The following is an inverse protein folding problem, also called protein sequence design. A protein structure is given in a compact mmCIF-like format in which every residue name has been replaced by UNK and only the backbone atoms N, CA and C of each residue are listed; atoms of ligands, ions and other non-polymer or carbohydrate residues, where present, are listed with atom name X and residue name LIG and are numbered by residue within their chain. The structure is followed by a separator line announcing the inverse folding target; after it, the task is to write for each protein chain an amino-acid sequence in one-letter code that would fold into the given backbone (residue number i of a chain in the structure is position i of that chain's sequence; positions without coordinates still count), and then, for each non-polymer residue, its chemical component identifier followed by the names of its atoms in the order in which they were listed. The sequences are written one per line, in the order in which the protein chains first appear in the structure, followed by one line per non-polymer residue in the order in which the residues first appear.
data_IF_772794640828
#
_entry.id   IF_772794640828
#
_cell.length_a   1.000
_cell.length_b   1.000
_cell.length_c   1.000
_cell.angle_alpha   90.00
_cell.angle_beta   90.00
_cell.angle_gamma   90.00
#
_symmetry.space_group_name_H-M   'P 1'
#
loop_
_entity.id
_entity.type
_entity.pdbx_description
1 polymer ?
#
# COMPACT_ATOMS: atom_id res chain seq x y z
N UNK A 1 -81.31 19.37 39.42
CA UNK A 1 -82.81 18.23 39.35
C UNK A 1 -81.63 17.09 38.42
N UNK A 2 -82.12 15.60 38.82
CA UNK A 2 -82.34 14.65 38.16
C UNK A 2 -81.65 13.92 36.65
N UNK A 3 -80.48 13.26 37.57
CA UNK A 3 -80.43 11.82 37.14
C UNK A 3 -80.89 10.98 35.74
N UNK A 4 -79.93 10.94 35.03
CA UNK A 4 -80.13 9.24 34.21
C UNK A 4 -79.03 8.60 33.99
N UNK A 5 -78.48 8.25 34.26
CA UNK A 5 -77.13 6.77 33.78
C UNK A 5 -78.25 5.78 32.83
N UNK A 6 -78.44 5.63 31.65
CA UNK A 6 -77.56 4.05 32.32
C UNK A 6 -76.58 2.91 31.23
N UNK A 7 -76.03 2.14 32.04
CA UNK A 7 -75.38 1.07 32.10
C UNK A 7 -75.49 0.44 30.43
N UNK A 8 -74.36 -0.08 29.83
CA UNK A 8 -74.35 -1.02 28.88
C UNK A 8 -72.82 -1.62 28.88
N UNK A 9 -71.73 -2.46 29.25
CA UNK A 9 -72.17 -3.42 28.80
C UNK A 9 -70.38 -4.02 27.88
N UNK A 10 -69.51 -3.63 29.04
CA UNK A 10 -68.48 -4.56 28.42
C UNK A 10 -67.80 -5.61 27.55
N UNK A 11 -68.18 -5.81 26.52
CA UNK A 11 -67.13 -7.11 25.66
C UNK A 11 -65.95 -7.30 25.67
N UNK A 12 -65.24 -7.85 26.41
CA UNK A 12 -63.97 -8.53 26.31
C UNK A 12 -63.71 -9.71 25.44
N UNK A 13 -63.18 -8.80 24.46
CA UNK A 13 -62.47 -9.60 22.95
C UNK A 13 -61.19 -9.54 23.34
N UNK A 14 -60.68 -10.78 24.16
CA UNK A 14 -59.78 -11.71 23.94
C UNK A 14 -58.45 -11.37 22.79
N UNK A 15 -58.36 -10.27 22.03
CA UNK A 15 -57.51 -10.65 21.04
C UNK A 15 -55.89 -11.73 21.75
N UNK A 16 -55.80 -12.75 21.39
CA UNK A 16 -54.71 -13.50 21.81
C UNK A 16 -53.65 -13.17 20.20
N UNK A 17 -52.18 -12.67 21.13
CA UNK A 17 -51.15 -12.35 20.13
C UNK A 17 -49.98 -13.32 20.44
N UNK A 18 -50.79 -14.47 19.21
CA UNK A 18 -49.51 -15.01 19.08
C UNK A 18 -48.25 -14.66 18.70
N UNK A 19 -47.37 -14.30 19.73
CA UNK A 19 -46.10 -14.09 19.97
C UNK A 19 -44.95 -15.06 18.59
N UNK A 20 -45.22 -15.03 17.33
CA UNK A 20 -43.98 -15.71 16.73
C UNK A 20 -42.26 -15.00 17.03
N UNK A 21 -41.99 -16.09 17.91
CA UNK A 21 -40.60 -15.20 18.21
C UNK A 21 -39.60 -16.14 16.72
N UNK A 22 -39.75 -15.02 15.86
CA UNK A 22 -38.76 -15.39 14.93
C UNK A 22 -37.18 -15.58 15.42
N UNK A 23 -36.56 -16.52 15.80
CA UNK A 23 -35.06 -16.84 16.43
C UNK A 23 -34.59 -16.82 14.66
N UNK A 24 -33.70 -15.37 14.44
CA UNK A 24 -32.91 -15.33 13.87
C UNK A 24 -31.56 -16.36 14.33
N UNK A 25 -31.52 -17.30 13.68
CA UNK A 25 -30.08 -18.25 13.08
C UNK A 25 -29.31 -17.03 12.65
N UNK A 26 -28.87 -16.70 14.03
CA UNK A 26 -27.36 -16.22 13.17
C UNK A 26 -26.34 -17.49 12.68
N UNK A 27 -25.96 -16.96 11.30
CA UNK A 27 -25.83 -17.86 10.67
C UNK A 27 -24.22 -17.71 11.08
N UNK A 28 -23.30 -18.63 12.00
CA UNK A 28 -22.37 -18.69 12.12
C UNK A 28 -21.19 -18.96 10.59
N UNK A 29 -21.23 -18.13 9.65
CA UNK A 29 -20.37 -18.20 8.30
C UNK A 29 -19.35 -18.86 8.90
N UNK A 30 -19.20 -20.53 9.18
CA UNK A 30 -18.16 -21.34 8.98
C UNK A 30 -16.90 -20.89 7.87
N UNK A 31 -15.91 -20.72 8.19
CA UNK A 31 -15.08 -20.42 7.35
C UNK A 31 -14.86 -21.67 6.04
N UNK A 32 -15.55 -20.87 4.87
CA UNK A 32 -15.75 -21.75 3.98
C UNK A 32 -14.24 -22.78 3.82
N UNK A 33 -14.00 -24.24 3.52
CA UNK A 33 -13.14 -24.93 3.34
C UNK A 33 -12.77 -24.73 1.87
N UNK A 34 -12.39 -23.78 1.61
CA UNK A 34 -12.26 -23.42 -0.14
C UNK A 34 -10.76 -24.07 -0.34
N UNK A 35 -10.84 -25.16 -0.78
CA UNK A 35 -9.76 -26.27 -1.63
C UNK A 35 -8.61 -26.19 -0.44
N UNK A 36 -7.64 -26.52 0.34
CA UNK A 36 -6.83 -26.29 1.11
C UNK A 36 -5.95 -25.37 0.31
N UNK A 37 -5.88 -23.90 0.88
CA UNK A 37 -5.31 -23.02 0.04
C UNK A 37 -3.57 -23.13 1.10
N UNK A 38 -2.79 -23.73 0.22
CA UNK A 38 -1.28 -23.72 0.49
C UNK A 38 -0.63 -22.63 1.06
N UNK A 39 -0.94 -21.84 1.85
CA UNK A 39 -0.84 -20.50 2.33
C UNK A 39 0.87 -20.19 2.75
N UNK A 40 1.48 -21.78 3.17
CA UNK A 40 3.04 -21.48 3.30
C UNK A 40 3.53 -21.53 1.84
N UNK A 41 3.37 -22.59 0.89
CA UNK A 41 3.70 -22.52 -0.73
C UNK A 41 3.37 -21.38 -1.40
N UNK A 42 2.39 -19.90 -1.06
CA UNK A 42 2.27 -18.97 -1.55
C UNK A 42 3.30 -17.91 -0.91
N UNK A 43 3.62 -18.18 0.44
CA UNK A 43 4.71 -17.02 0.95
C UNK A 43 5.55 -17.66 0.19
N UNK A 44 6.38 -18.68 0.17
CA UNK A 44 7.99 -18.67 -0.16
C UNK A 44 7.52 -18.46 -1.69
N UNK A 45 6.64 -18.62 -2.17
CA UNK A 45 6.71 -18.10 -3.90
C UNK A 45 6.52 -16.90 -4.23
N UNK A 46 5.79 -15.74 -3.69
CA UNK A 46 6.03 -14.17 -3.67
C UNK A 46 7.19 -13.66 -3.21
N UNK A 47 7.63 -14.39 -1.94
CA UNK A 47 8.75 -14.18 -1.44
C UNK A 47 9.75 -14.01 -2.07
N UNK A 48 10.17 -15.46 -2.77
CA UNK A 48 10.93 -15.88 -4.14
C UNK A 48 11.09 -14.55 -5.31
N UNK A 49 9.84 -14.05 -5.31
CA UNK A 49 9.27 -13.41 -6.72
C UNK A 49 10.19 -11.75 -6.23
N UNK A 50 9.76 -11.27 -5.25
CA UNK A 50 10.36 -10.55 -4.60
C UNK A 50 11.73 -10.07 -4.98
N UNK A 51 12.05 -11.46 -4.64
CA UNK A 51 13.86 -11.47 -4.19
C UNK A 51 13.96 -11.07 -6.32
N UNK A 52 13.44 -11.84 -6.68
CA UNK A 52 13.68 -11.66 -8.37
C UNK A 52 13.20 -10.11 -8.63
N UNK A 53 12.36 -9.60 -8.06
CA UNK A 53 11.90 -8.28 -8.58
C UNK A 53 13.11 -7.22 -7.63
N UNK A 54 13.81 -6.98 -7.40
CA UNK A 54 14.47 -6.54 -6.41
C UNK A 54 15.82 -6.90 -7.09
N UNK A 55 16.06 -7.69 -8.02
CA UNK A 55 17.01 -8.40 -8.56
C UNK A 55 16.80 -7.56 -10.31
N UNK A 56 15.90 -7.33 -10.38
CA UNK A 56 15.44 -7.15 -12.02
C UNK A 56 15.30 -5.75 -12.31
N UNK A 57 14.48 -4.68 -11.09
CA UNK A 57 14.42 -3.36 -10.67
C UNK A 57 15.93 -2.56 -10.67
N UNK A 58 17.03 -3.28 -10.14
CA UNK A 58 18.26 -2.76 -10.21
C UNK A 58 18.69 -2.76 -11.82
N UNK A 59 18.31 -3.32 -12.93
CA UNK A 59 18.73 -3.31 -14.11
C UNK A 59 17.43 -2.48 -15.26
N UNK A 60 16.75 -1.72 -14.46
CA UNK A 60 15.92 -0.59 -15.12
C UNK A 60 16.41 0.89 -14.74
N UNK A 61 16.11 1.25 -15.89
CA UNK A 61 15.86 3.06 -15.82
C UNK A 61 14.55 3.06 -15.53
N UNK A 62 14.17 4.70 -15.18
CA UNK A 62 13.21 5.14 -15.13
C UNK A 62 13.00 6.20 -14.44
N UNK A 63 11.63 7.23 -14.56
CA UNK A 63 11.31 8.75 -13.95
C UNK A 63 10.82 8.04 -12.87
N UNK A 64 10.94 8.98 -11.88
CA UNK A 64 10.06 9.23 -10.68
C UNK A 64 9.68 10.85 -10.47
N UNK A 65 8.91 11.09 -9.96
CA UNK A 65 7.89 12.74 -9.90
C UNK A 65 7.51 12.28 -8.27
N UNK A 66 7.89 12.52 -6.86
CA UNK A 66 8.03 12.75 -6.21
C UNK A 66 7.63 14.04 -5.78
N UNK A 67 5.99 14.57 -4.90
CA UNK A 67 5.18 15.55 -4.16
C UNK A 67 5.27 15.18 -2.59
N UNK A 68 5.82 15.54 -1.47
CA UNK A 68 4.75 15.95 -0.46
C UNK A 68 4.73 17.11 -0.06
N UNK A 69 3.47 17.39 0.79
CA UNK A 69 2.39 18.66 0.80
C UNK A 69 2.48 18.43 2.11
N UNK A 70 2.82 19.51 3.23
CA UNK A 70 1.79 19.55 4.35
C UNK A 70 0.42 20.54 4.24
N UNK A 71 -0.72 20.03 4.79
CA UNK A 71 -1.95 20.05 4.93
C UNK A 71 -2.60 21.05 6.14
N UNK A 72 -2.71 22.40 6.00
CA UNK A 72 -3.53 23.04 7.02
C UNK A 72 -4.41 22.20 7.54
N UNK A 73 -5.43 23.24 8.25
CA UNK A 73 -6.65 23.03 9.08
C UNK A 73 -8.07 23.11 7.99
N UNK A 74 -7.46 24.03 6.98
CA UNK A 74 -8.32 24.78 6.54
C UNK A 74 -8.40 23.46 4.74
N UNK A 75 -7.22 22.68 4.94
CA UNK A 75 -7.20 22.05 3.65
C UNK A 75 -6.08 22.54 2.66
N UNK A 76 -5.71 23.92 2.83
CA UNK A 76 -4.72 24.46 2.00
C UNK A 76 -3.39 23.67 2.32
N UNK A 77 -2.61 23.97 1.80
CA UNK A 77 -1.05 23.62 1.27
C UNK A 77 -0.27 24.71 1.85
N UNK A 78 0.23 24.66 2.93
CA UNK A 78 1.40 24.96 3.70
C UNK A 78 3.04 24.80 3.40
N UNK A 79 2.83 24.08 2.99
CA UNK A 79 4.08 23.36 2.32
C UNK A 79 4.67 22.71 1.18
N UNK A 80 5.63 22.25 0.21
CA UNK A 80 5.79 21.16 -0.58
C UNK A 80 7.40 21.06 -0.55
N UNK A 81 7.60 19.73 -1.20
CA UNK A 81 8.45 19.30 -1.78
C UNK A 81 8.32 18.95 -2.76
N UNK A 82 8.73 19.09 -3.98
CA UNK A 82 8.55 18.25 -4.74
C UNK A 82 9.82 18.02 -6.30
N UNK A 83 10.33 17.03 -5.85
CA UNK A 83 11.82 16.47 -6.62
C UNK A 83 11.45 15.71 -8.01
N UNK A 84 11.64 16.02 -9.67
CA UNK A 84 11.48 14.78 -10.30
C UNK A 84 13.03 14.19 -10.26
N UNK A 85 13.11 12.84 -10.87
CA UNK A 85 14.32 12.37 -11.03
C UNK A 85 14.38 11.78 -12.13
N UNK A 86 15.53 11.18 -12.80
CA UNK A 86 15.99 9.69 -13.92
C UNK A 86 16.76 9.06 -13.07
N UNK A 87 16.63 7.98 -12.98
CA UNK A 87 17.62 6.55 -12.69
C UNK A 87 17.92 6.05 -13.68
N UNK A 88 19.06 6.78 -14.34
CA UNK A 88 20.01 6.15 -15.29
C UNK A 88 21.16 5.88 -15.16
N UNK A 89 21.69 5.08 -15.96
CA UNK A 89 23.16 3.92 -15.84
C UNK A 89 24.34 4.90 -16.74
N UNK A 90 25.29 4.81 -15.83
CA UNK A 90 26.68 5.08 -16.67
C UNK A 90 27.06 4.01 -17.64
N UNK A 91 27.76 4.72 -17.93
CA UNK A 91 28.89 3.70 -19.15
C UNK A 91 29.53 2.72 -18.58
N UNK A 92 30.18 2.65 -17.22
CA UNK A 92 30.44 1.65 -16.37
C UNK A 92 29.18 0.56 -15.97
N UNK A 93 27.38 1.18 -16.71
CA UNK A 93 26.53 0.05 -15.55
C UNK A 93 26.34 0.56 -14.35
N UNK A 94 26.99 1.35 -13.25
CA UNK A 94 26.43 1.79 -12.30
C UNK A 94 25.27 2.90 -12.43
N UNK A 95 23.79 2.40 -12.00
CA UNK A 95 22.86 3.48 -12.03
C UNK A 95 23.02 4.32 -11.10
N UNK A 96 22.50 5.71 -11.12
CA UNK A 96 22.65 6.78 -10.41
C UNK A 96 21.31 7.45 -10.88
N UNK A 97 21.19 8.43 -9.62
CA UNK A 97 19.83 9.31 -9.92
C UNK A 97 20.32 10.69 -9.93
N UNK A 98 19.49 10.89 -11.38
CA UNK A 98 19.75 12.61 -11.91
C UNK A 98 18.65 13.18 -11.63
N UNK A 99 18.55 14.24 -10.81
CA UNK A 99 17.59 15.37 -10.55
C UNK A 99 17.55 16.28 -12.07
N UNK A 100 16.22 16.01 -12.11
CA UNK A 100 15.96 17.03 -13.48
C UNK A 100 14.92 18.03 -13.20
N UNK A 101 14.07 18.32 -11.48
CA UNK A 101 13.58 19.23 -11.42
C UNK A 101 13.46 19.54 -9.73
N UNK A 102 14.19 20.69 -8.67
CA UNK A 102 14.11 20.36 -7.74
C UNK A 102 14.32 22.06 -7.21
N UNK A 103 13.00 22.74 -7.14
CA UNK A 103 12.72 23.81 -6.13
C UNK A 103 12.63 23.66 -5.16
N UNK A 104 13.47 24.65 -4.16
CA UNK A 104 13.58 24.54 -2.82
C UNK A 104 12.38 24.41 -2.31
N UNK A 105 12.14 23.64 -1.24
CA UNK A 105 11.33 23.07 -0.30
C UNK A 105 10.91 24.30 0.31
N UNK A 106 9.24 24.40 0.53
CA UNK A 106 8.72 25.27 1.34
C UNK A 106 7.96 24.42 2.52
N UNK A 107 8.44 22.78 3.08
CA UNK A 107 7.96 22.61 4.12
C UNK A 107 8.98 23.06 5.14
N UNK A 108 7.97 23.65 6.19
CA UNK A 108 8.62 23.95 7.37
C UNK A 108 8.26 23.00 8.71
N UNK A 109 7.22 22.33 8.41
CA UNK A 109 6.97 21.23 9.79
C UNK A 109 7.28 20.06 9.59
N UNK A 110 8.33 19.53 8.53
CA UNK A 110 9.05 18.28 8.45
C UNK A 110 10.40 18.73 8.19
N UNK A 111 11.32 17.74 8.85
CA UNK A 111 12.86 17.92 8.24
C UNK A 111 12.88 16.45 7.98
N UNK A 112 13.23 16.37 6.39
CA UNK A 112 14.03 15.13 5.49
C UNK A 112 15.25 14.66 6.09
N UNK A 113 15.00 13.61 6.24
CA UNK A 113 16.79 13.31 6.81
C UNK A 113 17.41 12.92 5.40
N UNK A 114 18.47 12.00 5.31
CA UNK A 114 19.02 11.74 4.31
C UNK A 114 18.95 10.47 4.01
N UNK A 115 18.07 9.55 5.34
CA UNK A 115 17.77 8.45 4.99
C UNK A 115 16.09 8.61 4.35
N UNK A 116 15.49 9.57 4.16
CA UNK A 116 14.22 9.54 4.19
C UNK A 116 14.05 10.19 2.25
N UNK A 117 14.83 10.71 2.24
CA UNK A 117 15.48 10.69 0.94
C UNK A 117 15.90 9.18 -0.01
N UNK A 118 16.67 8.70 0.65
CA UNK A 118 16.92 7.52 0.47
C UNK A 118 15.84 6.35 0.39
N UNK A 119 14.72 6.33 0.85
CA UNK A 119 13.79 5.65 0.91
C UNK A 119 13.07 6.21 -0.20
N UNK A 120 12.64 7.31 -0.24
CA UNK A 120 11.69 7.66 -1.37
C UNK A 120 12.65 7.52 -2.79
N UNK A 121 14.21 7.77 -2.91
CA UNK A 121 14.92 7.19 -3.39
C UNK A 121 14.88 5.86 -4.26
N UNK A 122 14.42 4.69 -3.04
CA UNK A 122 14.64 3.35 -3.03
C UNK A 122 13.58 3.21 -3.53
N UNK A 123 13.16 2.36 -5.02
CA UNK A 123 11.77 1.96 -5.17
C UNK A 123 11.13 0.90 -4.41
N UNK A 124 11.51 0.21 -3.53
CA UNK A 124 10.72 -0.35 -2.50
C UNK A 124 12.05 -0.81 -1.13
N UNK A 125 12.29 0.12 -0.53
CA UNK A 125 13.09 -0.12 0.47
C UNK A 125 12.39 -1.41 1.61
N UNK A 126 11.16 -2.18 1.64
CA UNK A 126 10.50 -3.13 2.06
C UNK A 126 10.26 -3.78 1.19
N UNK A 127 10.89 -4.72 0.40
CA UNK A 127 10.91 -5.82 -0.36
C UNK A 127 10.94 -6.88 0.72
N UNK A 128 9.50 -7.63 0.66
CA UNK A 128 9.49 -8.76 1.29
C UNK A 128 10.36 -9.86 0.54
N UNK A 129 11.59 -10.09 0.82
CA UNK A 129 12.50 -10.75 0.03
C UNK A 129 12.42 -12.14 0.41
N UNK A 130 12.95 -13.47 -0.28
CA UNK A 130 12.65 -14.70 0.64
C UNK A 130 13.92 -15.18 1.65
N UNK A 131 15.16 -13.98 1.79
CA UNK A 131 16.12 -13.96 2.85
C UNK A 131 15.52 -13.24 4.05
N UNK A 132 14.51 -12.41 4.30
CA UNK A 132 13.53 -11.76 5.10
C UNK A 132 12.58 -12.57 5.57
N UNK A 133 12.04 -13.88 4.99
CA UNK A 133 10.86 -14.13 5.69
C UNK A 133 10.75 -14.55 6.87
N UNK A 134 11.88 -14.74 7.81
CA UNK A 134 11.79 -15.34 9.12
C UNK A 134 11.61 -14.30 10.20
N UNK A 135 11.83 -13.05 9.47
CA UNK A 135 11.58 -11.52 10.35
C UNK A 135 10.39 -11.08 10.35
N UNK A 136 9.52 -12.04 9.89
CA UNK A 136 8.13 -11.36 9.41
C UNK A 136 7.17 -12.48 10.40
N UNK A 137 6.40 -12.38 10.76
CA UNK A 137 4.67 -12.95 11.09
C UNK A 137 3.81 -12.50 9.13
N UNK A 138 3.52 -13.82 8.79
CA UNK A 138 2.07 -13.35 7.23
C UNK A 138 0.84 -14.08 7.87
N UNK A 139 0.08 -13.48 8.43
CA UNK A 139 -1.37 -14.05 8.63
C UNK A 139 -2.34 -13.64 7.42
N UNK A 140 -2.40 -14.76 6.81
CA UNK A 140 -3.66 -14.67 5.60
C UNK A 140 -5.11 -14.64 5.85
N UNK A 141 -5.59 -13.18 5.56
CA UNK A 141 -6.80 -12.67 5.92
C UNK A 141 -7.55 -13.09 4.63
N UNK A 142 -7.69 -13.55 3.22
CA UNK A 142 -8.79 -14.03 2.43
C UNK A 142 -8.36 -13.52 0.91
N UNK A 143 -8.91 -13.64 -0.09
CA UNK A 143 -9.17 -13.11 -1.05
C UNK A 143 -9.82 -11.72 -1.17
N UNK A 144 -9.15 -11.10 -2.09
CA UNK A 144 -9.65 -9.57 -2.59
C UNK A 144 -9.43 -9.42 -3.98
N UNK A 145 -10.31 -8.51 -4.53
CA UNK A 145 -9.96 -8.18 -5.99
C UNK A 145 -9.42 -6.83 -6.14
N UNK A 146 -8.68 -6.80 -6.88
CA UNK A 146 -7.56 -4.99 -7.20
C UNK A 146 -7.97 -5.01 -8.41
N UNK A 147 -8.79 -4.22 -9.03
CA UNK A 147 -9.05 -4.26 -10.00
C UNK A 147 -9.51 -5.41 -10.83
N UNK A 148 -8.94 -5.98 -12.03
CA UNK A 148 -9.17 -6.85 -12.57
C UNK A 148 -8.68 -8.28 -12.16
N UNK A 149 -7.87 -8.11 -11.36
CA UNK A 149 -6.77 -8.98 -10.42
C UNK A 149 -7.15 -9.97 -8.99
N UNK A 150 -7.35 -11.06 -9.34
CA UNK A 150 -7.79 -11.92 -8.10
C UNK A 150 -6.61 -12.07 -7.37
N UNK A 151 -6.95 -11.56 -5.57
CA UNK A 151 -5.46 -11.65 -5.34
C UNK A 151 -5.58 -12.42 -3.95
N UNK A 152 -4.14 -12.99 -3.41
CA UNK A 152 -4.32 -13.40 -1.88
C UNK A 152 -3.86 -12.29 -1.00
N UNK A 153 -4.65 -12.51 0.21
CA UNK A 153 -4.23 -11.13 1.00
C UNK A 153 -3.91 -11.27 2.03
N UNK A 154 -2.55 -10.51 2.69
CA UNK A 154 -1.83 -11.10 3.97
C UNK A 154 -1.61 -9.83 4.53
N UNK A 155 -2.10 -9.86 6.10
CA UNK A 155 -1.52 -8.95 6.96
C UNK A 155 0.13 -9.01 7.34
N UNK A 156 0.65 -8.03 7.56
CA UNK A 156 2.15 -8.49 7.45
C UNK A 156 3.12 -7.83 8.42
N UNK A 157 3.36 -8.51 9.59
CA UNK A 157 4.26 -8.00 10.29
C UNK A 157 5.88 -7.99 10.85
N UNK A 158 6.87 -7.42 11.48
CA UNK A 158 7.92 -7.99 11.65
C UNK A 158 7.93 -9.03 13.52
N UNK A 159 8.21 -9.90 13.58
CA UNK A 159 7.97 -10.65 14.31
C UNK A 159 8.51 -10.16 15.84
N UNK A 160 9.85 -9.18 15.45
CA UNK A 160 10.52 -8.60 16.78
C UNK A 160 10.70 -6.96 16.27
N UNK A 161 9.86 -6.18 16.68
CA UNK A 161 9.98 -4.39 16.52
C UNK A 161 11.67 -4.38 16.93
N UNK A 162 12.46 -3.52 15.72
CA UNK A 162 13.98 -2.91 15.75
C UNK A 162 13.90 -2.33 17.00
N UNK A 163 15.09 -1.91 17.55
CA UNK A 163 15.49 -1.01 18.27
C UNK A 163 16.01 0.01 18.14
N UNK A 164 16.34 0.36 16.58
CA UNK A 164 16.38 1.73 15.89
C UNK A 164 15.75 1.69 14.71
N UNK A 165 15.54 2.99 14.35
CA UNK A 165 14.62 3.44 13.20
C UNK A 165 15.49 3.21 12.24
N UNK A 166 16.45 3.18 12.20
CA UNK A 166 17.26 2.92 10.96
C UNK A 166 17.35 1.44 10.03
N UNK A 167 16.69 0.80 11.56
CA UNK A 167 16.89 -0.55 11.15
C UNK A 167 15.35 -1.09 11.08
N UNK A 168 13.90 0.11 10.56
CA UNK A 168 12.81 0.15 10.18
C UNK A 168 12.41 -1.40 9.30
N UNK A 169 11.24 -1.70 9.65
CA UNK A 169 10.68 -2.99 8.49
C UNK A 169 9.15 -2.58 8.25
N UNK A 170 8.71 -3.17 7.49
CA UNK A 170 7.26 -3.36 7.08
C UNK A 170 6.28 -3.40 7.96
N UNK A 171 5.61 -2.90 8.37
CA UNK A 171 4.15 -3.62 8.90
C UNK A 171 3.21 -3.47 8.24
N UNK A 172 1.99 -3.57 7.60
CA UNK A 172 0.90 -3.23 6.73
C UNK A 172 0.20 -4.53 6.18
N UNK A 173 -0.23 -4.46 4.94
CA UNK A 173 -1.19 -5.58 3.98
C UNK A 173 -0.49 -5.68 2.86
N UNK A 174 -0.57 -6.67 2.31
CA UNK A 174 -0.15 -6.56 0.95
C UNK A 174 -1.29 -8.04 0.15
N UNK A 175 -1.33 -7.72 -1.24
CA UNK A 175 -2.38 -8.26 -2.18
C UNK A 175 -1.62 -9.16 -3.28
N UNK A 176 -1.44 -10.47 -3.30
CA UNK A 176 -0.74 -10.99 -4.05
C UNK A 176 -1.38 -11.36 -5.17
N UNK A 177 -1.34 -11.45 -6.59
CA UNK A 177 -2.15 -12.04 -7.55
C UNK A 177 -2.13 -13.51 -7.51
N UNK A 178 -2.85 -14.17 -7.85
CA UNK A 178 -3.11 -15.53 -7.64
C UNK A 178 -2.81 -16.33 -8.68
N UNK A 179 -2.69 -15.24 -9.98
CA UNK A 179 -2.21 -16.20 -11.27
C UNK A 179 -0.51 -16.67 -11.25
N UNK A 180 0.40 -15.12 -10.86
CA UNK A 180 1.59 -15.41 -11.07
C UNK A 180 2.93 -15.08 -9.77
N UNK A 181 1.57 -15.01 -8.42
CA UNK A 181 2.08 -14.86 -7.07
C UNK A 181 2.97 -13.84 -7.11
N UNK A 182 2.97 -12.44 -7.32
CA UNK A 182 3.64 -11.43 -7.28
C UNK A 182 2.87 -10.63 -6.62
N UNK A 183 3.32 -9.54 -5.87
CA UNK A 183 3.09 -8.28 -5.12
C UNK A 183 2.15 -7.30 -5.67
N UNK A 184 1.13 -7.26 -5.98
CA UNK A 184 0.75 -6.21 -7.12
C UNK A 184 -0.19 -4.60 -6.58
N UNK A 185 -0.21 -5.06 -4.92
CA UNK A 185 -0.35 -3.83 -4.08
C UNK A 185 0.20 -4.08 -2.93
N UNK A 186 0.53 -2.80 -2.19
CA UNK A 186 0.73 -3.10 -0.38
C UNK A 186 0.43 -1.72 0.17
N UNK A 187 -0.19 -1.57 1.21
CA UNK A 187 -0.34 -0.72 1.91
C UNK A 187 -0.05 -0.79 3.68
N UNK A 188 0.92 -0.15 3.87
CA UNK A 188 1.66 -0.12 5.12
C UNK A 188 2.58 1.15 5.56
N UNK A 189 3.36 0.96 6.67
CA UNK A 189 4.37 1.98 7.06
C UNK A 189 5.48 1.41 7.60
N UNK A 190 6.52 1.74 7.77
CA UNK A 190 7.33 1.74 8.40
C UNK A 190 7.51 1.80 9.88
N UNK A 191 8.24 0.57 10.26
CA UNK A 191 8.13 0.52 12.24
C UNK A 191 9.73 0.14 12.63
N UNK A 192 9.64 0.62 13.70
CA UNK A 192 9.54 1.41 14.63
C UNK A 192 9.11 3.02 13.83
N UNK A 193 8.48 3.71 14.73
CA UNK A 193 8.23 4.83 14.54
C UNK A 193 8.84 5.48 15.83
N UNK A 194 9.96 6.31 16.14
CA UNK A 194 10.51 6.90 17.39
C UNK A 194 10.05 8.31 17.08
N UNK A 195 11.48 9.11 16.92
CA UNK A 195 11.25 10.54 16.83
C UNK A 195 10.69 10.97 15.54
N UNK A 196 10.76 9.88 14.32
CA UNK A 196 10.58 10.11 13.56
C UNK A 196 9.20 9.36 12.79
N UNK A 197 8.05 9.69 11.98
CA UNK A 197 6.74 9.46 11.76
C UNK A 197 7.03 9.25 10.52
N UNK A 198 6.55 7.93 9.90
CA UNK A 198 6.10 7.50 8.78
C UNK A 198 4.72 7.44 8.52
N UNK A 199 4.33 7.87 7.51
CA UNK A 199 2.32 7.71 6.75
C UNK A 199 2.25 6.27 6.62
N UNK A 200 1.22 6.18 6.90
CA UNK A 200 0.47 4.78 5.83
C UNK A 200 0.70 5.63 4.73
N UNK A 201 1.22 4.48 4.15
CA UNK A 201 0.99 4.51 2.20
C UNK A 201 0.63 3.04 1.87
N UNK A 202 0.21 3.93 0.61
CA UNK A 202 -0.37 2.80 -0.35
C UNK A 202 -0.01 2.54 -1.56
N UNK A 203 1.03 1.54 -2.07
CA UNK A 203 2.01 1.56 -3.51
C UNK A 203 0.69 0.28 -4.33
N UNK A 204 0.33 0.89 -5.53
CA UNK A 204 0.31 -0.27 -6.97
C UNK A 204 1.77 -0.48 -7.74
N UNK A 205 1.49 -1.37 -8.52
CA UNK A 205 2.52 -1.96 -9.12
C UNK A 205 1.71 -2.56 -10.12
N UNK A 206 2.56 -1.91 -11.46
CA UNK A 206 1.95 -2.73 -12.66
C UNK A 206 2.85 -3.52 -13.59
N UNK A 207 2.32 -4.68 -14.39
CA UNK A 207 3.33 -5.29 -15.10
C UNK A 207 4.04 -4.33 -16.46
N UNK A 208 5.44 -4.48 -15.84
CA UNK A 208 6.64 -4.22 -16.95
C UNK A 208 7.09 -4.59 -17.67
N UNK A 209 7.13 -4.80 -19.40
CA UNK A 209 7.62 -5.95 -20.18
C UNK A 209 7.30 -6.73 -20.22
N UNK A 210 6.11 -7.18 -19.51
CA UNK A 210 4.90 -8.70 -19.82
C UNK A 210 5.82 -9.75 -18.18
N UNK A 211 6.39 -9.08 -17.61
CA UNK A 211 7.43 -9.98 -16.57
C UNK A 211 6.73 -9.70 -14.94
N UNK A 212 7.78 -8.02 -14.46
CA UNK A 212 7.47 -8.05 -13.30
C UNK A 212 6.55 -6.93 -13.16
N UNK A 213 5.95 -6.95 -11.88
CA UNK A 213 5.46 -5.84 -10.91
C UNK A 213 5.95 -4.87 -10.52
N UNK A 214 6.31 -3.81 -11.02
CA UNK A 214 7.09 -2.86 -10.92
C UNK A 214 5.92 -1.66 -10.30
N UNK A 215 6.50 -0.47 -9.14
CA UNK A 215 5.69 0.22 -8.48
C UNK A 215 5.74 1.51 -10.20
N UNK A 216 4.60 1.44 -9.44
CA UNK A 216 4.13 2.92 -11.11
C UNK A 216 3.16 3.77 -9.64
N UNK A 217 2.93 3.79 -8.97
CA UNK A 217 1.96 4.57 -8.06
C UNK A 217 1.94 4.75 -6.54
N UNK A 218 2.38 5.87 -5.67
CA UNK A 218 2.21 5.33 -4.02
C UNK A 218 1.70 6.47 -3.57
N UNK A 219 1.23 6.77 -2.64
CA UNK A 219 0.37 7.50 -2.33
C UNK A 219 0.10 7.67 -0.71
N UNK A 220 0.32 8.62 -0.14
CA UNK A 220 -0.24 8.68 1.32
C UNK A 220 -1.32 9.75 1.54
N UNK A 221 -2.09 9.91 2.40
CA UNK A 221 -2.64 10.53 2.82
C UNK A 221 -3.02 11.04 4.92
N UNK A 222 -2.04 11.34 5.32
CA UNK A 222 -2.05 10.76 7.20
C UNK A 222 -1.70 11.24 7.78
N UNK A 223 -1.88 11.61 9.05
CA UNK A 223 -1.50 12.93 10.25
C UNK A 223 -0.80 11.78 11.00
N UNK A 224 0.64 12.99 11.13
CA UNK A 224 1.85 12.55 11.74
C UNK A 224 1.99 12.98 13.18
N UNK A 225 1.40 12.32 14.09
CA UNK A 225 1.65 12.83 15.45
C UNK A 225 2.93 12.37 16.27
N UNK A 226 3.77 13.57 16.21
CA UNK A 226 4.81 13.39 16.84
C UNK A 226 4.83 13.12 18.45
N UNK A 227 5.98 12.65 19.65
CA UNK A 227 5.95 13.10 20.61
C UNK A 227 6.03 14.20 21.54
N UNK A 228 6.10 15.39 20.62
CA UNK A 228 5.69 16.62 21.35
C UNK A 228 4.44 16.87 20.98
N UNK A 229 3.52 15.88 20.87
CA UNK A 229 1.97 16.00 20.60
C UNK A 229 2.21 17.15 19.16
N UNK A 230 2.69 17.57 18.74
CA UNK A 230 3.00 17.96 17.21
C UNK A 230 1.73 17.24 16.21
N UNK A 231 0.74 17.68 15.62
CA UNK A 231 0.48 17.09 14.59
C UNK A 231 0.41 17.35 13.68
N UNK A 232 0.61 17.02 12.40
CA UNK A 232 1.31 17.22 10.91
C UNK A 232 0.65 16.62 9.66
N UNK A 233 -0.26 17.20 9.26
CA UNK A 233 -1.50 16.34 8.13
C UNK A 233 -0.38 16.72 6.85
N UNK A 234 -0.02 15.26 5.99
CA UNK A 234 0.51 15.08 5.02
C UNK A 234 0.01 14.54 3.98
N UNK A 235 0.68 14.95 2.75
CA UNK A 235 -0.12 14.35 1.55
C UNK A 235 1.02 14.18 0.94
N UNK A 236 1.33 12.73 -0.04
CA UNK A 236 2.57 12.42 -0.97
C UNK A 236 1.70 11.67 -1.80
N UNK A 237 2.76 12.06 -3.13
CA UNK A 237 2.02 11.35 -4.34
C UNK A 237 3.48 11.06 -5.11
N UNK A 238 4.12 10.01 -5.25
CA UNK A 238 4.79 9.47 -6.24
C UNK A 238 4.60 8.81 -7.10
N UNK A 239 4.89 9.07 -8.33
CA UNK A 239 4.91 8.05 -9.71
C UNK A 239 6.19 7.68 -10.36
N UNK A 240 6.03 6.55 -10.57
CA UNK A 240 6.92 5.95 -11.32
C UNK A 240 6.88 5.57 -12.75
N UNK A 241 7.32 6.16 -13.83
CA UNK A 241 7.17 6.14 -15.50
C UNK A 241 8.59 5.56 -16.12
N UNK A 242 8.28 5.68 -17.47
CA UNK A 242 9.44 5.34 -18.34
C UNK A 242 10.24 4.20 -18.03
N UNK A 243 10.21 2.72 -17.30
CA UNK A 243 10.74 1.86 -16.91
C UNK A 243 11.63 1.70 -18.57
N UNK A 244 12.76 0.91 -18.38
CA UNK A 244 13.35 1.06 -19.32
C UNK A 244 14.59 -0.17 -19.14
N UNK A 245 14.47 -1.41 -19.54
CA UNK A 245 15.80 -2.40 -19.16
C UNK A 245 17.03 -2.12 -19.84
N UNK A 246 17.87 -1.97 -18.97
CA UNK A 246 19.57 -1.29 -19.65
C UNK A 246 20.02 -2.49 -20.48
N UNK A 247 20.62 -2.32 -21.43
CA UNK A 247 20.54 -3.16 -22.32
C UNK A 247 19.99 -3.78 -23.33
N UNK A 248 18.81 -3.18 -23.47
CA UNK A 248 17.74 -3.08 -24.55
C UNK A 248 18.47 -2.16 -25.59
N UNK A 249 19.01 -3.21 -26.80
CA UNK A 249 19.25 -2.51 -28.03
C UNK A 249 18.10 -1.82 -29.12
N UNK A 250 18.06 -0.77 -28.50
CA UNK A 250 17.01 -0.82 -29.83
C UNK A 250 17.71 -0.73 -31.28
N UNK A 251 17.45 -1.99 -32.11
CA UNK A 251 17.84 -1.74 -33.53
C UNK A 251 17.37 -1.15 -34.27
N UNK A 252 18.23 0.41 -34.46
CA UNK A 252 17.43 1.06 -35.37
C UNK A 252 17.66 0.30 -36.67
N UNK A 253 16.45 0.01 -37.55
CA UNK A 253 16.93 -0.09 -38.46
C UNK A 253 16.44 0.90 -39.27
N UNK A 254 17.48 0.80 -39.72
CA UNK A 254 17.68 2.34 -40.92
C UNK A 254 16.59 1.88 -41.90
N UNK A 255 15.54 2.71 -42.22
CA UNK A 255 14.47 2.55 -43.49
C UNK A 255 15.11 3.03 -44.68
N UNK A 256 15.87 2.38 -45.30
CA UNK A 256 16.49 2.52 -46.28
C UNK A 256 15.78 3.51 -47.22
N UNK A 257 16.73 4.63 -47.45
CA UNK A 257 16.24 5.49 -48.62
C UNK A 257 15.57 4.90 -49.95
N UNK A 258 14.32 5.20 -50.17
CA UNK A 258 13.58 4.82 -51.37
C UNK A 258 14.57 5.47 -52.63
N UNK A 259 14.41 4.78 -53.69
CA UNK A 259 15.27 5.06 -55.12
C UNK A 259 14.43 6.28 -55.68
#
# INVERSE_FOLDING_TARGET
MKSFLPKAGAVFVSLLFLFNSVYAQQQTTSPTNDGSVDIQKIIRAFTAKETEFRKALSEYSFKRDATIQTVGAGGDITGEYHRVSQFVFTDQNERFEKITYFPPPTLTELIFTQEDLEDLGGVQPFALEASKIDQYDFKYVGKEQVDELHTYVFDVAPKVLPKKVSDRRFEGRIWVDQDDLQIVKVRGKAVPQGDQRFPLFETYREQIDGRYWFPTYTSADDELVFRNGQAVHIRMLVRYTDYKHFGSKVKVTEIGEAP
#
